data_IF_853109982506
#
_entry.id   IF_853109982506
#
_cell.length_a   1.000
_cell.length_b   1.000
_cell.length_c   1.000
_cell.angle_alpha   90.00
_cell.angle_beta   90.00
_cell.angle_gamma   90.00
#
_symmetry.space_group_name_H-M   'P 1'
#
loop_
_entity.id
_entity.type
_entity.pdbx_description
1 polymer ?
#
# COMPACT_ATOMS: atom_id res chain seq x y z
N UNK A 1 21.98 21.65 32.24
CA UNK A 1 20.50 21.41 30.80
C UNK A 1 20.27 20.26 30.58
N UNK A 2 19.26 20.04 30.93
CA UNK A 2 18.88 18.38 30.50
C UNK A 2 19.06 18.13 29.29
N UNK A 3 18.96 16.68 28.88
CA UNK A 3 19.69 16.24 27.42
C UNK A 3 18.20 15.92 27.19
N UNK A 4 17.14 17.13 26.95
CA UNK A 4 15.92 16.33 26.09
C UNK A 4 15.71 15.39 25.59
N UNK A 5 15.56 14.44 26.19
CA UNK A 5 16.13 12.79 25.54
C UNK A 5 14.09 12.75 24.55
N UNK A 6 14.92 12.37 23.47
CA UNK A 6 14.29 11.75 22.22
C UNK A 6 13.48 10.29 22.78
N UNK A 7 12.36 10.41 23.49
CA UNK A 7 11.51 9.39 23.93
C UNK A 7 10.37 9.07 22.91
N UNK A 8 9.88 10.29 22.56
CA UNK A 8 8.38 10.21 21.82
C UNK A 8 8.55 9.27 20.04
N UNK A 9 7.66 8.33 19.84
CA UNK A 9 8.14 7.89 18.13
C UNK A 9 7.49 9.09 17.24
N UNK A 10 8.35 8.80 16.43
CA UNK A 10 7.99 10.22 15.42
C UNK A 10 6.83 10.19 14.66
N UNK A 11 6.36 11.20 14.28
CA UNK A 11 4.92 11.29 13.69
C UNK A 11 4.82 11.11 12.38
N UNK A 12 4.06 10.86 11.53
CA UNK A 12 4.24 10.28 10.55
C UNK A 12 4.04 11.44 9.52
N UNK A 13 4.36 12.27 9.13
CA UNK A 13 5.05 13.84 9.05
C UNK A 13 6.51 14.03 9.11
N UNK A 14 6.93 13.66 10.20
CA UNK A 14 8.31 13.96 10.76
C UNK A 14 8.80 12.40 9.37
N UNK A 15 8.53 11.34 9.84
CA UNK A 15 9.06 10.15 9.01
C UNK A 15 8.55 10.36 7.35
N UNK A 16 7.27 11.36 6.68
CA UNK A 16 7.29 10.85 5.55
C UNK A 16 8.38 12.61 5.04
N UNK A 17 8.57 13.39 5.92
CA UNK A 17 9.65 13.68 5.67
C UNK A 17 11.69 13.67 5.62
N UNK A 18 11.74 12.35 6.63
CA UNK A 18 12.92 11.57 6.64
C UNK A 18 12.58 10.53 4.91
N UNK A 19 11.74 10.41 4.65
CA UNK A 19 11.82 9.80 3.43
C UNK A 19 12.30 10.49 1.95
N UNK A 20 11.29 11.61 2.35
CA UNK A 20 11.44 12.47 1.53
C UNK A 20 12.98 12.99 1.17
N UNK A 21 13.84 12.47 2.15
CA UNK A 21 15.30 12.84 2.13
C UNK A 21 15.91 11.96 1.68
N UNK A 22 15.90 10.83 1.50
CA UNK A 22 16.06 9.68 1.39
C UNK A 22 16.56 8.72 2.82
N UNK A 23 16.14 9.32 3.79
CA UNK A 23 16.66 8.36 4.82
C UNK A 23 15.55 7.19 5.11
N UNK A 24 16.16 6.19 4.63
CA UNK A 24 14.79 4.64 4.94
C UNK A 24 16.16 3.68 5.27
N UNK A 25 15.45 2.78 5.96
CA UNK A 25 15.84 1.36 6.19
C UNK A 25 16.24 0.78 5.38
N UNK A 26 17.07 0.20 5.13
CA UNK A 26 17.78 -0.37 3.71
C UNK A 26 18.91 -1.57 3.94
N UNK A 27 18.80 -3.06 3.64
CA UNK A 27 19.60 -3.83 4.25
C UNK A 27 20.04 -4.47 3.00
N UNK A 28 21.35 -3.88 2.40
CA UNK A 28 21.91 -4.63 1.01
C UNK A 28 22.26 -6.48 1.43
N UNK A 29 22.45 -6.67 2.18
CA UNK A 29 21.90 -7.86 3.01
C UNK A 29 21.26 -8.57 2.49
N UNK A 30 20.00 -8.53 2.58
CA UNK A 30 18.28 -8.87 2.44
C UNK A 30 18.38 -9.09 1.11
N UNK A 31 18.92 -7.88 0.24
CA UNK A 31 18.49 -7.47 -1.18
C UNK A 31 19.27 -8.55 -1.85
N UNK A 32 20.88 -8.66 -1.53
CA UNK A 32 21.68 -9.70 -1.74
C UNK A 32 21.07 -11.38 -1.97
N UNK A 33 20.91 -11.14 -0.57
CA UNK A 33 19.99 -12.93 -0.81
C UNK A 33 18.69 -13.49 -1.35
N UNK A 34 18.20 -12.13 -1.39
CA UNK A 34 17.37 -12.65 -2.52
C UNK A 34 17.35 -12.51 -3.51
N UNK A 35 18.23 -11.53 -4.52
CA UNK A 35 18.51 -12.11 -5.27
C UNK A 35 18.96 -13.64 -6.02
N UNK A 36 20.26 -13.66 -4.63
CA UNK A 36 20.61 -15.11 -4.80
C UNK A 36 20.08 -16.17 -5.11
N UNK A 37 18.94 -16.21 -3.90
CA UNK A 37 17.68 -17.10 -3.57
C UNK A 37 16.96 -17.53 -5.61
N UNK A 38 16.62 -16.58 -5.71
CA UNK A 38 16.01 -16.59 -7.13
C UNK A 38 16.89 -16.56 -8.17
N UNK A 39 18.18 -16.39 -8.32
CA UNK A 39 19.30 -17.13 -9.36
C UNK A 39 19.59 -18.05 -9.04
N UNK A 40 19.28 -18.96 -7.92
CA UNK A 40 19.65 -20.34 -7.51
C UNK A 40 18.58 -20.79 -8.05
N UNK A 41 17.30 -20.91 -7.74
CA UNK A 41 16.09 -20.79 -8.06
C UNK A 41 15.61 -21.39 -9.63
N UNK A 42 16.08 -20.10 -10.29
CA UNK A 42 15.74 -19.95 -11.69
C UNK A 42 16.89 -20.90 -11.93
N UNK A 43 18.18 -21.08 -12.04
CA UNK A 43 19.06 -22.04 -12.62
C UNK A 43 18.61 -23.62 -12.12
N UNK A 44 18.21 -23.67 -10.64
CA UNK A 44 17.49 -25.51 -10.47
C UNK A 44 16.31 -25.50 -11.98
N UNK A 45 15.81 -24.41 -12.04
CA UNK A 45 14.58 -24.97 -12.61
C UNK A 45 15.19 -24.96 -14.33
N UNK A 46 15.76 -24.40 -14.91
CA UNK A 46 16.16 -23.75 -16.43
C UNK A 46 17.66 -24.73 -16.55
N UNK A 47 18.16 -24.96 -15.51
CA UNK A 47 19.76 -25.55 -15.47
C UNK A 47 19.55 -27.01 -16.91
N UNK A 48 18.76 -27.86 -16.44
CA UNK A 48 18.62 -28.60 -17.60
C UNK A 48 18.59 -28.33 -18.74
N UNK A 49 17.69 -27.31 -18.68
CA UNK A 49 17.30 -27.05 -20.27
C UNK A 49 18.21 -26.54 -20.75
N UNK A 50 18.88 -25.48 -20.22
CA UNK A 50 20.47 -24.99 -20.61
C UNK A 50 21.47 -25.91 -21.06
N UNK A 51 21.85 -26.68 -20.25
CA UNK A 51 22.46 -27.81 -20.53
C UNK A 51 22.04 -29.01 -21.83
N UNK A 52 21.00 -29.13 -22.14
CA UNK A 52 20.59 -30.00 -23.09
C UNK A 52 20.63 -28.97 -24.25
N UNK A 53 20.16 -27.51 -24.54
CA UNK A 53 20.28 -26.69 -25.05
C UNK A 53 21.93 -26.53 -25.53
N UNK A 54 22.64 -26.18 -24.37
CA UNK A 54 24.11 -26.10 -24.95
C UNK A 54 24.74 -27.32 -25.43
N UNK A 55 24.94 -28.16 -25.10
CA UNK A 55 25.65 -29.69 -25.57
C UNK A 55 24.33 -29.80 -26.84
N UNK A 56 23.57 -29.63 -27.10
CA UNK A 56 22.90 -29.81 -28.72
C UNK A 56 23.82 -28.51 -29.64
N UNK A 57 23.60 -27.14 -29.55
CA UNK A 57 23.97 -26.54 -30.06
C UNK A 57 25.54 -26.61 -30.22
N UNK A 58 26.24 -26.59 -29.31
CA UNK A 58 27.48 -27.77 -29.53
C UNK A 58 27.91 -28.85 -30.48
N UNK A 59 27.36 -30.38 -30.52
CA UNK A 59 27.10 -31.16 -30.98
C UNK A 59 26.91 -30.62 -32.94
N UNK A 60 25.62 -29.70 -33.29
CA UNK A 60 25.58 -28.90 -34.18
C UNK A 60 26.89 -28.77 -34.44
N UNK A 61 27.26 -27.52 -34.24
CA UNK A 61 28.33 -26.84 -34.44
C UNK A 61 29.82 -27.60 -34.92
N UNK A 62 30.12 -28.21 -34.02
CA UNK A 62 30.93 -29.45 -34.61
C UNK A 62 30.56 -30.26 -36.10
N UNK A 63 29.30 -30.31 -36.39
CA UNK A 63 29.14 -31.17 -37.60
C UNK A 63 29.09 -30.36 -38.75
N UNK A 64 28.80 -28.97 -38.44
CA UNK A 64 28.43 -27.93 -39.48
C UNK A 64 30.20 -27.48 -39.61
N UNK A 65 30.92 -27.78 -38.52
CA UNK A 65 32.47 -27.63 -38.80
C UNK A 65 33.19 -28.64 -39.68
N UNK A 66 32.71 -30.01 -39.55
CA UNK A 66 33.24 -31.07 -40.35
C UNK A 66 32.86 -30.99 -41.83
N UNK A 67 31.85 -29.84 -42.09
CA UNK A 67 31.50 -28.89 -43.61
C UNK A 67 32.47 -28.16 -44.01
N UNK A 68 33.59 -28.01 -44.65
CA UNK A 68 34.06 -26.73 -44.62
C UNK A 68 33.33 -25.74 -45.38
N UNK A 69 33.11 -26.03 -46.83
CA UNK A 69 32.56 -24.90 -47.94
C UNK A 69 31.59 -24.43 -47.11
N UNK A 70 30.45 -24.76 -46.15
CA UNK A 70 29.54 -24.15 -45.77
C UNK A 70 29.52 -23.56 -44.20
N UNK A 71 30.98 -23.90 -43.21
CA UNK A 71 31.65 -23.17 -42.15
C UNK A 71 32.23 -22.03 -42.83
N UNK A 72 32.69 -21.83 -43.67
CA UNK A 72 33.66 -21.04 -44.17
C UNK A 72 32.74 -19.98 -45.08
N UNK A 73 31.90 -19.92 -45.41
CA UNK A 73 30.98 -19.32 -46.35
C UNK A 73 30.26 -18.15 -44.81
N UNK A 74 30.28 -16.90 -45.68
CA UNK A 74 29.79 -15.90 -44.68
C UNK A 74 28.35 -15.96 -44.35
N UNK A 75 27.02 -17.04 -45.20
CA UNK A 75 26.01 -17.64 -44.76
C UNK A 75 26.13 -18.67 -43.56
N UNK A 76 27.17 -19.08 -43.85
CA UNK A 76 27.22 -20.21 -42.33
C UNK A 76 28.04 -19.56 -41.07
N UNK A 77 29.01 -18.79 -41.28
CA UNK A 77 29.08 -17.81 -40.31
C UNK A 77 28.11 -17.14 -39.60
N UNK A 78 27.50 -16.79 -40.23
CA UNK A 78 26.16 -16.09 -39.70
C UNK A 78 25.25 -16.49 -39.13
N UNK A 79 24.65 -17.83 -39.48
CA UNK A 79 23.89 -19.23 -38.86
C UNK A 79 24.50 -19.49 -37.45
N UNK A 80 25.75 -19.48 -37.54
CA UNK A 80 26.70 -20.21 -36.03
C UNK A 80 26.38 -18.69 -35.38
N UNK A 81 26.91 -17.78 -35.83
CA UNK A 81 26.57 -16.61 -34.52
C UNK A 81 25.54 -16.17 -34.20
N UNK A 82 24.38 -16.60 -35.09
CA UNK A 82 23.13 -16.35 -34.63
C UNK A 82 22.72 -17.57 -33.84
N UNK A 83 22.60 -18.51 -33.99
CA UNK A 83 22.71 -20.18 -33.09
C UNK A 83 23.40 -19.94 -31.83
N UNK A 84 24.25 -19.11 -31.72
CA UNK A 84 25.12 -19.26 -30.00
C UNK A 84 25.15 -17.79 -29.88
N UNK A 85 24.53 -16.68 -30.19
CA UNK A 85 23.92 -15.86 -29.81
C UNK A 85 22.44 -16.28 -28.56
N UNK A 86 21.41 -16.98 -30.04
CA UNK A 86 20.35 -17.20 -29.27
C UNK A 86 20.28 -18.12 -28.05
N UNK A 87 20.97 -19.28 -28.41
CA UNK A 87 21.38 -19.94 -26.87
C UNK A 87 21.69 -19.78 -25.73
N UNK A 88 22.97 -18.47 -26.12
CA UNK A 88 23.44 -17.81 -24.91
C UNK A 88 22.33 -16.52 -24.37
N UNK A 89 21.90 -16.35 -25.09
CA UNK A 89 20.13 -15.25 -24.52
C UNK A 89 19.34 -15.80 -23.61
N UNK A 90 18.96 -17.07 -24.19
CA UNK A 90 17.44 -18.00 -24.00
C UNK A 90 18.68 -18.62 -22.83
N UNK A 91 19.62 -18.82 -22.05
CA UNK A 91 20.22 -19.56 -21.32
C UNK A 91 19.90 -18.46 -20.22
N UNK A 92 20.76 -17.08 -20.26
CA UNK A 92 20.49 -16.22 -19.52
C UNK A 92 19.83 -14.75 -19.20
N UNK A 93 18.77 -14.87 -19.92
CA UNK A 93 18.00 -14.28 -20.06
C UNK A 93 16.66 -14.56 -18.51
N UNK A 94 16.44 -15.62 -18.80
CA UNK A 94 15.46 -15.83 -17.52
C UNK A 94 16.47 -15.94 -15.92
N UNK A 95 17.16 -16.41 -15.96
CA UNK A 95 18.31 -16.15 -14.86
C UNK A 95 18.27 -14.49 -14.45
N UNK A 96 18.45 -13.96 -15.45
CA UNK A 96 19.33 -12.54 -15.60
C UNK A 96 17.54 -11.65 -14.94
N UNK A 97 16.17 -11.84 -15.64
CA UNK A 97 15.42 -11.86 -15.26
C UNK A 97 14.60 -12.11 -13.99
N UNK A 98 15.02 -13.14 -13.71
CA UNK A 98 14.37 -13.50 -12.13
C UNK A 98 15.34 -12.81 -10.97
N UNK A 99 16.66 -12.17 -11.48
CA UNK A 99 17.50 -11.89 -10.35
C UNK A 99 17.19 -10.29 -10.43
N UNK A 100 16.54 -9.89 -11.44
CA UNK A 100 16.34 -8.37 -11.66
C UNK A 100 15.14 -8.16 -10.70
N UNK A 101 13.77 -9.12 -11.36
CA UNK A 101 12.25 -9.33 -10.71
C UNK A 101 12.70 -9.21 -8.57
N UNK A 102 13.67 -9.71 -8.43
CA UNK A 102 13.81 -10.02 -7.10
C UNK A 102 14.60 -8.79 -6.33
N UNK A 103 15.69 -8.29 -6.96
CA UNK A 103 16.10 -7.00 -6.75
C UNK A 103 15.00 -5.72 -7.17
N UNK A 104 14.61 -5.78 -7.84
CA UNK A 104 13.28 -4.54 -7.58
C UNK A 104 12.27 -4.53 -6.68
N UNK A 105 11.89 -6.17 -6.35
CA UNK A 105 10.58 -6.36 -5.67
C UNK A 105 11.20 -6.37 -3.93
N UNK A 106 12.76 -7.07 -3.82
CA UNK A 106 13.26 -6.55 -2.12
C UNK A 106 13.72 -5.19 -1.75
N UNK A 107 13.89 -4.61 -3.22
CA UNK A 107 14.11 -3.02 -3.02
C UNK A 107 12.51 -2.65 -2.35
N UNK A 108 11.63 -2.64 -2.92
CA UNK A 108 10.37 -1.94 -2.99
C UNK A 108 10.04 -2.26 -1.83
N UNK A 109 10.06 -3.95 -1.52
CA UNK A 109 9.63 -4.10 -0.04
C UNK A 109 9.98 -3.62 0.81
N UNK A 110 11.39 -3.34 1.25
CA UNK A 110 12.25 -2.76 1.94
C UNK A 110 11.88 -1.24 2.18
N UNK A 111 11.77 -0.36 0.94
CA UNK A 111 11.86 0.83 1.18
C UNK A 111 10.09 1.57 0.82
N UNK A 112 9.29 0.64 0.14
CA UNK A 112 8.19 0.96 -0.29
C UNK A 112 7.92 1.80 -2.14
N UNK A 113 7.37 1.64 -2.20
CA UNK A 113 6.91 2.45 -3.58
C UNK A 113 6.90 3.96 -3.87
N UNK A 114 7.49 4.33 -3.21
CA UNK A 114 7.86 6.20 -3.51
C UNK A 114 9.28 6.84 -3.87
N UNK A 115 8.59 7.19 -5.21
CA UNK A 115 10.15 7.67 -6.04
C UNK A 115 10.33 8.75 -5.28
N UNK A 116 11.51 9.47 -4.85
CA UNK A 116 12.09 10.65 -3.66
C UNK A 116 13.24 10.93 -5.56
N UNK A 117 12.72 12.29 -6.23
CA UNK A 117 13.27 13.00 -6.85
C UNK A 117 14.19 14.16 -6.00
N UNK A 118 13.90 14.25 -4.62
CA UNK A 118 14.94 14.88 -4.10
C UNK A 118 16.14 14.48 -3.78
N UNK A 119 16.26 12.63 -3.37
CA UNK A 119 17.37 12.04 -3.22
C UNK A 119 18.68 11.82 -4.33
N UNK A 120 17.85 12.41 -5.88
CA UNK A 120 18.88 12.90 -6.79
C UNK A 120 19.05 14.15 -7.11
N UNK A 121 19.11 14.80 -6.01
CA UNK A 121 19.88 16.30 -6.40
C UNK A 121 21.52 16.10 -6.00
N UNK A 122 22.32 16.51 -6.73
CA UNK A 122 23.39 16.39 -6.91
C UNK A 122 24.37 17.27 -5.34
N UNK A 123 24.70 16.49 -4.85
CA UNK A 123 25.66 17.40 -3.52
C UNK A 123 26.95 17.12 -3.67
N UNK A 124 28.07 18.20 -3.58
CA UNK A 124 29.35 18.20 -3.80
C UNK A 124 29.72 17.69 -2.47
N UNK A 125 29.14 17.62 -1.44
CA UNK A 125 29.88 17.39 -0.19
C UNK A 125 29.20 15.97 0.18
N UNK A 126 28.59 15.22 -0.54
CA UNK A 126 29.15 13.61 -0.27
C UNK A 126 30.18 12.89 -1.30
N UNK A 127 31.21 14.18 -2.17
CA UNK A 127 32.28 13.91 -2.20
C UNK A 127 33.69 13.91 -1.75
N UNK A 128 33.42 14.76 -0.51
CA UNK A 128 34.57 14.84 0.17
C UNK A 128 35.42 13.79 0.69
N UNK A 129 36.64 14.24 0.61
CA UNK A 129 37.74 12.31 0.36
C UNK A 129 38.07 12.39 2.02
N UNK A 130 37.85 13.66 2.65
CA UNK A 130 38.35 13.43 4.29
C UNK A 130 36.97 13.11 4.87
N UNK A 131 36.20 13.19 4.41
CA UNK A 131 34.86 12.58 5.30
C UNK A 131 35.13 11.08 4.85
N UNK A 132 35.13 10.91 3.24
CA UNK A 132 35.29 9.43 3.03
C UNK A 132 36.68 8.64 4.26
N UNK A 133 37.50 9.30 4.23
CA UNK A 133 38.89 8.40 4.69
C UNK A 133 38.26 8.10 6.39
N UNK A 134 37.66 9.39 6.86
CA UNK A 134 37.21 8.98 7.88
C UNK A 134 36.10 7.82 8.35
N UNK A 135 35.50 7.67 7.31
CA UNK A 135 34.59 6.83 7.24
C UNK A 135 34.92 5.25 7.32
N UNK A 136 35.56 5.27 6.50
CA UNK A 136 36.84 3.71 6.39
C UNK A 136 37.98 3.29 7.31
N UNK A 137 38.17 4.49 8.13
CA UNK A 137 39.17 4.54 9.26
C UNK A 137 38.43 4.36 10.20
N UNK A 138 37.07 4.82 10.61
CA UNK A 138 36.22 4.70 12.12
C UNK A 138 36.42 3.86 12.39
N UNK A 139 35.97 3.76 13.66
CA UNK A 139 35.28 2.68 14.61
C UNK A 139 33.96 2.30 14.39
N UNK A 140 33.38 2.79 12.98
CA UNK A 140 32.54 2.53 12.47
C UNK A 140 32.58 1.34 11.86
N UNK A 141 33.72 1.59 10.76
CA UNK A 141 34.66 0.47 9.92
C UNK A 141 34.90 -0.64 10.27
N UNK A 142 35.50 -0.61 11.41
CA UNK A 142 35.59 -1.60 12.45
C UNK A 142 34.86 -2.69 12.20
N UNK A 143 33.84 -2.51 13.14
CA UNK A 143 32.64 -2.77 13.33
C UNK A 143 31.66 -3.57 12.17
N UNK A 144 31.95 -2.73 11.22
CA UNK A 144 31.19 -3.25 10.08
C UNK A 144 32.18 -4.51 9.10
N UNK A 145 33.44 -4.06 9.18
CA UNK A 145 34.21 -5.21 9.14
C UNK A 145 34.15 -6.68 10.09
N UNK A 146 34.41 -6.17 11.50
CA UNK A 146 33.96 -7.53 12.02
C UNK A 146 33.05 -8.46 11.38
N UNK A 147 31.55 -7.98 11.25
CA UNK A 147 30.43 -8.33 10.85
C UNK A 147 30.53 -8.83 9.36
N UNK A 148 30.62 -8.30 8.35
CA UNK A 148 31.59 -9.10 7.48
C UNK A 148 32.18 -10.28 7.86
N UNK A 149 33.20 -10.30 8.82
CA UNK A 149 34.09 -11.47 8.70
C UNK A 149 33.02 -12.31 9.40
N UNK A 150 32.41 -12.07 10.47
CA UNK A 150 31.25 -13.15 10.73
C UNK A 150 30.90 -13.62 9.71
N UNK A 151 29.67 -12.62 8.67
CA UNK A 151 28.70 -13.24 7.56
C UNK A 151 29.42 -14.18 7.32
N UNK A 152 30.69 -14.28 6.86
CA UNK A 152 31.65 -15.20 6.01
C UNK A 152 31.56 -16.37 6.45
N UNK A 153 32.28 -16.20 7.54
CA UNK A 153 32.23 -17.75 8.49
C UNK A 153 31.45 -18.18 8.82
N UNK A 154 29.62 -17.74 9.45
CA UNK A 154 29.04 -18.75 9.35
C UNK A 154 28.68 -19.15 7.76
N UNK A 155 28.52 -18.17 6.75
CA UNK A 155 28.01 -18.58 5.33
C UNK A 155 28.89 -19.89 5.51
N UNK A 156 30.31 -19.81 5.30
CA UNK A 156 31.40 -20.91 5.08
C UNK A 156 31.12 -21.83 6.05
N UNK A 157 30.92 -22.04 7.02
CA UNK A 157 30.65 -23.37 8.24
C UNK A 157 29.36 -24.10 7.99
N UNK A 158 28.17 -23.03 7.30
CA UNK A 158 26.82 -23.84 6.31
C UNK A 158 27.79 -24.55 4.74
N UNK A 159 28.22 -23.80 4.32
CA UNK A 159 28.76 -24.49 3.27
C UNK A 159 29.46 -25.71 3.58
N UNK A 160 30.57 -25.66 4.43
CA UNK A 160 31.05 -26.71 4.56
C UNK A 160 30.36 -28.12 5.01
N UNK A 161 29.52 -27.28 6.21
CA UNK A 161 29.05 -28.36 6.93
C UNK A 161 27.90 -29.26 5.57
N UNK A 162 27.54 -28.69 4.22
CA UNK A 162 26.73 -29.49 3.49
C UNK A 162 27.35 -30.16 2.31
N UNK A 163 29.19 -29.81 2.77
CA UNK A 163 29.79 -30.72 1.73
C UNK A 163 30.65 -31.97 2.18
N UNK A 164 30.54 -32.19 3.82
CA UNK A 164 30.66 -32.86 4.35
C UNK A 164 29.80 -34.83 4.34
N UNK A 165 28.43 -35.00 3.79
CA UNK A 165 28.24 -36.29 3.32
C UNK A 165 28.63 -36.26 2.01
N UNK A 166 29.11 -35.49 1.69
CA UNK A 166 29.43 -35.95 -0.11
C UNK A 166 30.63 -36.65 -0.17
N UNK A 167 31.85 -36.37 0.84
CA UNK A 167 33.23 -37.04 1.22
C UNK A 167 32.63 -37.85 1.74
N UNK A 168 32.19 -38.37 2.22
CA UNK A 168 31.87 -40.28 2.83
C UNK A 168 31.64 -40.52 1.45
N UNK A 169 31.04 -40.36 0.11
CA UNK A 169 30.46 -41.26 -0.34
C UNK A 169 31.21 -40.98 -2.04
N UNK A 170 32.48 -40.55 -1.45
CA UNK A 170 33.28 -40.21 -2.66
C UNK A 170 33.68 -41.75 -3.52
N UNK A 171 33.78 -42.90 -2.48
CA UNK A 171 34.86 -43.86 -2.99
C UNK A 171 33.29 -44.91 -3.67
N UNK A 172 32.39 -44.48 -3.34
CA UNK A 172 31.04 -45.26 -4.26
C UNK A 172 30.71 -44.40 -5.73
N UNK A 173 31.10 -43.24 -5.99
CA UNK A 173 31.49 -42.67 -7.36
C UNK A 173 32.56 -43.23 -8.41
N UNK A 174 33.42 -44.29 -7.45
CA UNK A 174 34.70 -44.48 -8.55
C UNK A 174 33.91 -45.30 -9.92
N UNK A 175 34.00 -45.34 -10.52
CA UNK A 175 33.15 -45.85 -12.11
C UNK A 175 32.05 -45.55 -12.74
N UNK A 176 31.57 -44.01 -12.09
CA UNK A 176 30.45 -43.68 -12.22
C UNK A 176 30.92 -43.37 -14.03
N UNK A 177 29.87 -42.99 -14.84
CA UNK A 177 30.03 -42.53 -16.16
C UNK A 177 30.43 -40.74 -16.30
N UNK A 178 30.96 -40.39 -16.91
CA UNK A 178 31.35 -38.82 -16.97
C UNK A 178 29.97 -37.88 -17.03
N UNK A 179 29.16 -38.29 -17.61
CA UNK A 179 28.04 -37.29 -17.90
C UNK A 179 27.35 -37.82 -16.60
N UNK A 180 26.93 -39.07 -15.63
CA UNK A 180 26.39 -39.09 -14.08
C UNK A 180 27.05 -38.30 -13.24
N UNK A 181 28.19 -38.39 -13.39
CA UNK A 181 29.70 -37.71 -12.43
C UNK A 181 29.02 -36.38 -12.62
N UNK A 182 29.13 -35.68 -13.48
CA UNK A 182 28.64 -34.37 -13.71
C UNK A 182 27.56 -33.74 -13.35
N UNK A 183 26.24 -34.56 -14.03
CA UNK A 183 25.08 -34.00 -13.35
C UNK A 183 25.30 -34.64 -11.88
N UNK A 184 25.90 -35.41 -10.91
CA UNK A 184 25.93 -35.89 -9.37
C UNK A 184 26.57 -34.21 -8.83
N UNK A 185 28.29 -33.72 -9.51
CA UNK A 185 28.85 -32.84 -9.50
C UNK A 185 27.98 -31.32 -9.12
N UNK A 186 26.98 -31.03 -10.30
CA UNK A 186 25.97 -29.85 -10.46
C UNK A 186 24.83 -29.81 -9.09
N UNK A 187 24.57 -31.23 -9.34
CA UNK A 187 23.38 -30.94 -7.89
C UNK A 187 23.68 -30.60 -6.77
N UNK A 188 25.12 -31.52 -6.28
CA UNK A 188 25.54 -31.08 -4.88
C UNK A 188 26.36 -29.47 -4.84
N UNK A 189 26.78 -29.40 -6.10
CA UNK A 189 27.06 -27.94 -6.01
C UNK A 189 25.64 -26.80 -6.05
N UNK A 190 24.99 -27.37 -6.43
CA UNK A 190 23.45 -26.45 -6.09
C UNK A 190 22.67 -26.13 -4.90
N UNK A 191 22.68 -27.57 -4.48
CA UNK A 191 22.43 -27.99 -2.95
C UNK A 191 23.36 -27.35 -2.11
N UNK A 192 24.91 -27.33 -2.21
CA UNK A 192 25.52 -26.22 -1.48
C UNK A 192 24.93 -24.66 -1.31
N UNK A 193 25.32 -24.48 -2.39
CA UNK A 193 25.01 -22.89 -2.90
C UNK A 193 23.56 -22.56 -2.34
N UNK A 194 22.64 -23.77 -1.80
CA UNK A 194 21.20 -23.36 -1.83
C UNK A 194 20.97 -23.48 0.34
N UNK A 195 22.25 -23.69 0.36
CA UNK A 195 22.18 -24.18 1.65
C UNK A 195 22.75 -22.53 2.35
N UNK A 196 24.02 -22.12 1.38
CA UNK A 196 25.01 -20.78 1.79
C UNK A 196 23.90 -19.51 2.07
N UNK A 197 23.04 -20.05 0.92
CA UNK A 197 22.40 -18.39 0.46
C UNK A 197 21.04 -18.59 1.12
N UNK A 198 20.39 -19.54 2.12
CA UNK A 198 19.37 -19.91 3.02
C UNK A 198 19.92 -18.88 4.48
N UNK A 199 21.46 -19.65 5.06
CA UNK A 199 22.34 -19.03 5.44
C UNK A 199 22.19 -17.36 5.71
N UNK A 200 22.68 -17.13 4.60
CA UNK A 200 22.57 -15.40 4.14
C UNK A 200 21.14 -14.60 4.02
N UNK A 201 20.15 -15.25 3.46
CA UNK A 201 18.97 -14.58 4.38
C UNK A 201 18.76 -14.51 5.62
N UNK A 202 18.87 -15.63 6.23
CA UNK A 202 18.68 -15.81 7.54
C UNK A 202 19.68 -14.29 8.44
N UNK A 203 21.13 -14.70 7.77
CA UNK A 203 21.89 -12.82 8.46
C UNK A 203 21.18 -11.88 7.86
N UNK A 204 20.64 -11.69 6.53
CA UNK A 204 20.07 -10.64 5.94
C UNK A 204 18.80 -9.61 6.38
N UNK A 205 17.97 -11.00 7.03
CA UNK A 205 16.75 -10.81 7.62
C UNK A 205 16.97 -9.88 9.08
N UNK A 206 18.07 -10.44 9.80
CA UNK A 206 18.82 -10.09 11.35
C UNK A 206 19.37 -8.31 10.63
N UNK A 207 19.63 -8.62 9.75
CA UNK A 207 20.58 -7.31 9.57
C UNK A 207 19.36 -6.18 9.09
N UNK A 208 18.65 -6.37 8.75
CA UNK A 208 17.22 -5.38 8.16
C UNK A 208 16.42 -5.06 9.28
N UNK A 209 16.20 -6.14 10.04
CA UNK A 209 15.54 -6.27 11.47
C UNK A 209 16.46 -4.97 12.69
N UNK A 210 17.55 -4.96 12.49
CA UNK A 210 18.33 -4.23 13.36
C UNK A 210 18.41 -2.94 12.25
N UNK A 211 18.72 -2.76 11.37
CA UNK A 211 18.84 -1.37 10.39
C UNK A 211 17.29 -0.11 10.82
N UNK A 212 16.76 -1.58 10.82
CA UNK A 212 15.18 -0.99 10.83
C UNK A 212 14.43 -0.35 12.40
N UNK A 213 15.03 -1.35 13.53
CA UNK A 213 15.01 -0.74 14.63
C UNK A 213 16.04 0.77 15.22
N UNK A 214 17.36 0.30 14.42
CA UNK A 214 18.31 1.74 14.94
C UNK A 214 17.43 2.85 13.85
N UNK A 215 17.01 2.83 12.77
CA UNK A 215 16.51 3.81 11.69
C UNK A 215 15.25 4.28 12.88
N UNK A 216 14.33 3.62 13.44
CA UNK A 216 13.12 4.33 14.00
C UNK A 216 13.80 5.04 15.35
N UNK A 217 14.93 4.70 16.36
CA UNK A 217 15.32 4.87 17.23
C UNK A 217 15.85 6.06 16.78
N UNK A 218 16.36 6.55 15.90
CA UNK A 218 17.38 7.65 15.27
C UNK A 218 15.93 8.64 14.97
N UNK A 219 14.90 8.30 14.22
CA UNK A 219 13.63 9.16 14.23
C UNK A 219 12.81 9.62 15.56
N UNK A 220 12.94 9.12 16.56
CA UNK A 220 12.29 9.58 17.54
C UNK A 220 12.83 10.94 18.33
N UNK A 221 11.36 11.22 18.32
CA UNK A 221 11.53 13.22 19.03
C UNK A 221 11.48 13.33 20.55
N UNK A 222 11.59 14.77 20.39
CA UNK A 222 10.77 15.14 21.88
C UNK A 222 9.64 15.64 22.16
N UNK A 223 9.23 15.23 22.88
CA UNK A 223 8.09 15.72 23.68
C UNK A 223 8.02 17.72 22.98
N UNK A 224 8.65 18.05 23.16
CA UNK A 224 8.77 19.11 22.83
C UNK A 224 8.52 19.17 20.96
N UNK A 225 9.36 18.72 20.68
CA UNK A 225 9.30 18.17 18.79
C UNK A 225 7.61 17.92 18.45
N UNK A 226 7.13 16.73 19.27
CA UNK A 226 5.99 16.51 19.04
C UNK A 226 4.81 17.32 18.90
N UNK A 227 5.11 18.11 20.49
CA UNK A 227 4.36 19.17 19.84
C UNK A 227 4.03 20.48 19.45
N UNK A 228 5.06 20.94 18.90
CA UNK A 228 5.31 21.86 18.01
C UNK A 228 4.76 21.09 16.12
N UNK A 229 5.75 20.26 16.28
CA UNK A 229 5.24 19.65 14.76
C UNK A 229 3.10 19.43 14.61
N UNK A 230 2.52 19.00 16.34
CA UNK A 230 1.01 18.67 15.97
C UNK A 230 0.57 20.30 15.90
N UNK A 231 0.67 21.23 16.30
CA UNK A 231 0.73 22.79 16.18
C UNK A 231 0.54 23.27 14.87
N UNK A 232 1.49 22.81 14.31
CA UNK A 232 1.96 23.78 13.15
C UNK A 232 1.34 22.95 12.17
N UNK A 233 0.76 21.43 12.07
CA UNK A 233 -0.03 20.45 11.18
C UNK A 233 -0.78 20.02 11.32
N UNK A 234 -1.63 20.09 12.68
CA UNK A 234 -2.96 19.73 13.27
C UNK A 234 -3.77 21.00 12.85
N UNK A 235 -4.98 20.30 12.45
CA UNK A 235 -6.13 21.34 12.15
C UNK A 235 -6.48 21.56 13.54
N UNK A 236 -6.17 22.93 13.66
CA UNK A 236 -6.63 23.13 14.82
C UNK A 236 -8.04 23.07 15.82
N UNK A 237 -8.41 22.38 16.68
CA UNK A 237 -9.49 22.14 17.29
C UNK A 237 -10.43 23.55 17.07
N UNK A 238 -10.34 24.58 17.29
CA UNK A 238 -10.82 25.53 16.44
C UNK A 238 -11.79 25.42 14.84
N UNK A 239 -10.52 24.69 13.87
CA UNK A 239 -10.87 25.46 13.21
C UNK A 239 -11.76 23.99 11.94
N UNK A 240 -11.73 22.61 13.01
CA UNK A 240 -12.51 21.61 13.11
C UNK A 240 -13.97 21.92 13.41
N UNK A 241 -13.76 22.30 14.52
CA UNK A 241 -15.20 23.44 15.49
C UNK A 241 -15.60 24.34 14.89
N UNK A 242 -15.04 24.90 13.39
CA UNK A 242 -15.53 26.21 12.60
C UNK A 242 -16.30 25.53 11.66
N UNK A 243 -15.02 24.48 11.01
CA UNK A 243 -16.18 23.48 9.90
C UNK A 243 -17.46 22.93 10.00
N UNK A 244 -17.58 22.27 11.28
CA UNK A 244 -18.60 21.17 11.24
C UNK A 244 -19.62 22.35 11.82
N UNK A 245 -19.46 23.47 12.81
CA UNK A 245 -20.79 24.84 12.60
C UNK A 245 -20.75 25.08 11.27
N UNK A 246 -19.89 25.78 10.12
CA UNK A 246 -20.73 25.41 8.83
C UNK A 246 -21.25 24.38 8.31
N UNK A 247 -21.12 23.58 8.46
CA UNK A 247 -21.32 22.32 7.97
C UNK A 247 -23.15 22.42 8.29
N UNK A 248 -23.37 22.20 9.98
CA UNK A 248 -24.47 22.41 10.40
C UNK A 248 -25.42 23.17 9.78
N UNK A 249 -24.54 24.77 9.83
CA UNK A 249 -25.33 25.74 8.85
C UNK A 249 -25.91 25.60 8.14
N UNK A 250 -25.40 24.68 7.06
CA UNK A 250 -25.64 24.78 5.44
C UNK A 250 -26.67 23.32 5.08
N UNK A 251 -26.41 22.48 6.09
CA UNK A 251 -27.50 21.53 6.17
C UNK A 251 -28.83 22.25 7.17
N UNK A 252 -28.98 23.23 7.93
CA UNK A 252 -30.36 23.75 8.46
C UNK A 252 -31.01 24.77 7.25
N UNK A 253 -29.63 25.25 6.34
CA UNK A 253 -30.17 25.96 5.51
C UNK A 253 -30.60 25.78 4.45
N UNK A 254 -30.30 24.58 3.82
CA UNK A 254 -30.80 23.73 2.93
C UNK A 254 -32.04 23.01 3.45
N UNK A 255 -32.43 22.38 4.29
CA UNK A 255 -33.43 21.95 5.11
C UNK A 255 -34.67 22.96 5.64
N UNK A 256 -34.31 24.13 5.47
CA UNK A 256 -35.18 25.28 6.02
C UNK A 256 -35.81 25.87 4.43
N UNK A 257 -34.96 25.83 3.37
CA UNK A 257 -35.11 25.94 2.16
C UNK A 257 -36.08 25.30 1.13
N UNK A 258 -36.09 24.08 1.86
CA UNK A 258 -37.49 22.78 1.36
C UNK A 258 -38.74 22.96 1.87
N UNK A 259 -38.71 23.31 3.23
CA UNK A 259 -40.18 23.66 4.03
C UNK A 259 -41.47 24.50 3.00
N UNK A 260 -40.45 25.52 2.73
CA UNK A 260 -42.14 25.92 1.85
C UNK A 260 -42.44 24.99 0.14
N UNK A 261 -41.70 23.96 0.32
CA UNK A 261 -42.47 23.07 -1.25
C UNK A 261 -42.74 22.11 -0.49
N UNK A 262 -43.42 21.86 0.98
CA UNK A 262 -43.91 21.08 1.12
C UNK A 262 -45.16 21.37 1.11
N UNK A 263 -45.93 19.99 1.34
CA UNK A 263 -47.58 19.57 1.06
C UNK A 263 -48.21 19.77 2.44
N UNK A 264 -47.79 19.66 3.53
CA UNK A 264 -47.88 19.71 5.08
C UNK A 264 -46.93 20.16 6.34
N UNK A 265 -47.01 20.54 7.28
CA UNK A 265 -46.14 20.61 8.41
C UNK A 265 -47.06 19.65 9.29
N UNK A 266 -47.07 18.91 9.82
CA UNK A 266 -47.65 18.32 10.83
C UNK A 266 -46.76 18.67 12.47
N UNK A 267 -47.16 19.57 13.57
CA UNK A 267 -46.65 19.80 14.64
C UNK A 267 -47.53 18.83 15.87
N UNK A 268 -46.57 19.31 17.23
CA UNK A 268 -46.65 19.30 18.32
C UNK A 268 -46.54 20.48 18.89
N UNK A 269 -47.83 21.39 19.27
CA UNK A 269 -47.49 23.07 19.06
C UNK A 269 -46.04 23.93 19.83
N UNK A 270 -45.67 22.54 20.83
CA UNK A 270 -44.47 23.42 21.43
C UNK A 270 -43.16 22.83 21.42
N UNK A 271 -43.14 21.56 21.02
CA UNK A 271 -41.76 20.70 21.31
C UNK A 271 -41.59 20.19 19.54
N UNK A 272 -42.09 19.65 18.76
CA UNK A 272 -41.90 19.11 17.28
C UNK A 272 -42.58 19.94 16.17
N UNK A 273 -42.08 20.13 14.70
CA UNK A 273 -42.85 20.14 13.73
C UNK A 273 -41.50 19.78 12.55
N UNK A 274 -42.69 19.10 11.64
CA UNK A 274 -42.23 17.91 10.49
C UNK A 274 -42.96 17.88 9.38
N UNK A 275 -42.06 18.51 8.04
CA UNK A 275 -42.55 19.03 7.07
C UNK A 275 -42.30 17.69 6.18
N UNK A 276 -43.36 17.54 5.75
CA UNK A 276 -43.82 16.28 4.41
C UNK A 276 -44.17 16.79 2.91
N UNK A 277 -43.48 16.10 1.66
CA UNK A 277 -43.89 16.31 0.48
C UNK A 277 -44.16 14.82 -0.05
N UNK A 278 -45.28 15.07 -0.77
CA UNK A 278 -45.75 13.72 -1.55
C UNK A 278 -46.26 14.15 -2.99
N UNK A 279 -45.04 14.09 -3.93
CA UNK A 279 -45.37 14.58 -5.29
C UNK A 279 -45.99 13.64 -5.99
N UNK A 280 -46.15 12.06 -5.70
CA UNK A 280 -47.07 11.12 -6.25
C UNK A 280 -45.64 10.47 -7.21
N UNK A 281 -44.27 11.02 -7.10
CA UNK A 281 -43.17 10.27 -7.61
C UNK A 281 -42.42 8.75 -6.74
N UNK A 282 -43.22 8.96 -5.18
CA UNK A 282 -42.59 8.19 -4.28
C UNK A 282 -43.83 7.62 -4.11
N UNK A 283 -43.20 6.03 -3.89
CA UNK A 283 -44.70 5.35 -2.93
C UNK A 283 -45.27 5.70 -1.46
N UNK A 284 -44.66 6.72 -1.38
CA UNK A 284 -44.71 7.32 0.07
C UNK A 284 -44.43 9.01 0.31
N UNK A 285 -44.95 9.18 1.31
CA UNK A 285 -44.74 10.69 1.71
C UNK A 285 -43.22 10.91 2.15
N UNK A 286 -42.31 11.84 1.49
CA UNK A 286 -40.95 12.12 1.84
C UNK A 286 -41.27 13.23 2.97
N UNK A 287 -40.14 12.64 4.07
CA UNK A 287 -40.17 14.12 5.25
C UNK A 287 -38.61 14.66 4.37
N UNK A 288 -39.05 15.79 4.43
CA UNK A 288 -38.27 17.23 3.91
C UNK A 288 -37.43 18.28 5.38
N UNK A 289 -38.60 18.06 5.99
CA UNK A 289 -37.63 18.74 7.63
C UNK A 289 -38.50 18.29 9.05
N UNK A 290 -37.27 18.21 9.95
CA UNK A 290 -38.16 18.00 10.81
C UNK A 290 -37.46 18.54 11.93
N UNK A 291 -37.86 19.01 13.33
CA UNK A 291 -37.20 20.18 14.24
C UNK A 291 -37.82 19.99 15.99
N UNK A 292 -36.94 20.41 16.80
CA UNK A 292 -37.52 19.94 17.75
C UNK A 292 -37.46 21.91 18.74
N UNK A 293 -38.25 22.49 19.45
CA UNK A 293 -38.33 23.39 19.94
C UNK A 293 -38.33 24.72 19.33
N UNK A 294 -37.24 25.23 19.09
CA UNK A 294 -36.56 26.57 18.70
C UNK A 294 -36.53 26.50 17.30
N UNK A 295 -36.43 25.16 16.51
CA UNK A 295 -36.01 24.64 15.32
C UNK A 295 -37.10 24.17 15.04
N UNK A 296 -38.21 23.55 15.77
CA UNK A 296 -39.97 23.42 15.31
C UNK A 296 -40.74 24.31 14.75
N UNK A 297 -40.55 25.91 15.80
CA UNK A 297 -41.14 26.93 16.18
C UNK A 297 -40.54 28.06 14.73
N UNK A 298 -39.20 27.51 14.24
CA UNK A 298 -38.62 27.93 12.70
C UNK A 298 -39.61 27.53 11.43
N UNK A 299 -39.34 26.28 11.49
CA UNK A 299 -40.38 25.22 10.45
C UNK A 299 -41.29 25.66 10.02
N UNK A 300 -42.37 25.93 11.49
CA UNK A 300 -43.66 26.60 11.69
C UNK A 300 -44.17 28.02 10.99
N UNK A 301 -43.43 28.95 11.30
CA UNK A 301 -43.10 30.72 11.15
C UNK A 301 -42.72 30.11 9.39
N UNK A 302 -41.72 29.37 8.79
CA UNK A 302 -41.63 29.48 7.49
C UNK A 302 -42.87 28.85 6.76
N UNK A 303 -43.58 28.31 7.25
CA UNK A 303 -44.38 27.23 6.80
C UNK A 303 -45.90 28.60 6.80
N UNK A 304 -46.01 28.97 7.41
CA UNK A 304 -47.01 30.22 7.88
C UNK A 304 -47.07 31.54 6.89
N UNK A 305 -45.73 31.73 6.65
CA UNK A 305 -45.22 32.79 5.73
C UNK A 305 -44.99 32.17 4.32
N UNK A 306 -45.29 30.65 4.07
CA UNK A 306 -45.06 30.26 2.14
C UNK A 306 -46.79 29.59 2.20
N UNK A 307 -47.50 30.03 3.06
CA UNK A 307 -49.06 29.34 2.52
C UNK A 307 -49.23 27.51 3.05
N UNK A 308 -48.01 26.91 3.33
CA UNK A 308 -48.02 25.76 3.60
C UNK A 308 -48.86 25.43 4.65
N UNK A 309 -49.76 24.25 4.36
CA UNK A 309 -51.02 24.29 5.71
C UNK A 309 -50.11 23.36 7.25
N UNK A 310 -50.23 23.94 8.22
CA UNK A 310 -50.05 23.63 9.46
C UNK A 310 -50.59 22.68 9.93
N UNK A 311 -51.09 21.72 10.36
CA UNK A 311 -52.06 20.80 10.82
C UNK A 311 -51.01 20.39 12.21
N UNK A 312 -52.29 20.52 13.80
CA UNK A 312 -51.41 20.39 14.87
C UNK A 312 -51.94 18.31 14.97
N UNK A 313 -50.92 17.71 15.31
CA UNK A 313 -51.26 16.10 15.61
C UNK A 313 -50.13 16.02 16.65
N UNK A 314 -49.96 15.65 18.02
CA UNK A 314 -48.88 15.85 18.37
C UNK A 314 -48.05 14.46 18.75
N UNK A 315 -49.47 13.04 18.58
CA UNK A 315 -48.74 12.02 18.31
C UNK A 315 -48.17 11.70 17.18
N UNK A 316 -48.84 11.88 16.00
CA UNK A 316 -48.22 12.08 14.70
C UNK A 316 -46.93 12.34 14.57
N UNK A 317 -46.64 13.93 14.91
CA UNK A 317 -45.76 14.71 14.74
C UNK A 317 -44.55 14.19 15.63
N UNK A 318 -44.73 13.97 16.92
CA UNK A 318 -43.55 12.67 17.88
C UNK A 318 -42.95 11.42 16.74
N UNK A 319 -43.88 10.83 16.26
CA UNK A 319 -44.07 9.33 15.96
C UNK A 319 -42.87 9.70 14.59
N UNK A 320 -43.25 10.51 13.61
CA UNK A 320 -42.53 10.85 12.30
C UNK A 320 -41.02 11.68 12.52
N UNK A 321 -40.80 12.70 13.81
CA UNK A 321 -39.53 12.95 14.83
C UNK A 321 -38.72 11.69 14.76
N UNK A 322 -39.20 10.87 15.64
CA UNK A 322 -38.59 9.88 16.00
C UNK A 322 -38.22 8.70 14.80
N UNK A 323 -38.94 8.37 13.85
CA UNK A 323 -38.46 7.24 13.10
C UNK A 323 -38.44 7.48 11.41
N UNK A 324 -38.32 8.67 11.56
CA UNK A 324 -37.90 9.21 10.18
C UNK A 324 -36.66 10.20 10.01
N UNK A 325 -35.91 9.62 9.37
CA UNK A 325 -34.52 11.05 9.27
C UNK A 325 -35.10 11.86 7.94
N UNK A 326 -34.18 13.11 7.83
CA UNK A 326 -34.45 13.81 6.53
C UNK A 326 -34.09 13.12 5.16
N UNK A 327 -35.27 13.33 4.41
CA UNK A 327 -34.60 12.84 2.95
C UNK A 327 -34.84 11.42 2.76
N UNK A 328 -35.92 10.67 4.06
CA UNK A 328 -36.44 9.32 4.04
C UNK A 328 -38.02 9.28 3.77
N UNK A 329 -38.08 8.43 3.81
CA UNK A 329 -40.13 7.87 2.79
C UNK A 329 -40.40 7.58 4.42
N UNK A 330 -41.61 8.34 4.89
CA UNK A 330 -42.09 7.73 5.94
C UNK A 330 -42.52 6.20 6.04
N UNK A 331 -42.34 5.58 7.42
CA UNK A 331 -42.64 4.09 7.69
C UNK A 331 -44.41 3.83 7.71
N UNK A 332 -44.00 2.32 7.01
CA UNK A 332 -45.37 2.46 6.72
C UNK A 332 -46.66 1.89 8.01
N UNK A 333 -46.36 2.00 9.34
CA UNK A 333 -47.36 2.28 10.06
C UNK A 333 -47.58 3.30 10.31
N UNK A 334 -47.19 4.45 9.61
CA UNK A 334 -47.64 6.18 9.44
C UNK A 334 -48.18 6.38 8.42
N UNK A 335 -48.38 5.62 7.40
CA UNK A 335 -49.27 5.64 6.16
C UNK A 335 -51.09 6.31 6.28
N UNK A 336 -51.55 5.88 7.35
CA UNK A 336 -52.87 5.71 7.47
C UNK A 336 -53.20 6.87 8.23
N UNK A 337 -52.54 7.29 8.90
CA UNK A 337 -52.71 8.69 9.67
C UNK A 337 -51.92 9.90 8.68
N UNK A 338 -51.16 9.95 8.01
CA UNK A 338 -50.40 10.70 7.13
C UNK A 338 -51.05 11.03 6.00
N UNK A 339 -51.64 9.66 5.19
CA UNK A 339 -52.88 9.98 4.41
C UNK A 339 -54.22 10.70 4.33
N UNK A 340 -54.82 10.42 5.96
CA UNK A 340 -55.85 11.28 6.74
C UNK A 340 -55.66 12.86 6.77
N UNK A 341 -53.91 12.88 7.42
CA UNK A 341 -53.26 14.29 7.29
C UNK A 341 -53.58 15.10 5.67
N UNK A 342 -53.23 14.55 4.66
CA UNK A 342 -52.53 15.12 3.57
C UNK A 342 -53.82 15.64 2.62
N UNK A 343 -55.25 14.27 2.73
CA UNK A 343 -56.11 14.25 2.45
C UNK A 343 -57.06 15.59 2.73
N UNK A 344 -57.05 15.92 4.27
CA UNK A 344 -57.53 17.22 4.87
C UNK A 344 -57.26 18.23 4.25
N UNK A 345 -55.68 18.37 4.00
CA UNK A 345 -55.61 19.27 3.47
C UNK A 345 -55.82 19.39 2.40
N UNK A 346 -56.02 18.49 1.15
CA UNK A 346 -56.12 18.79 -0.13
C UNK A 346 -58.04 19.04 -0.15
N UNK A 347 -58.87 18.62 1.29
CA UNK A 347 -60.17 19.10 0.84
C UNK A 347 -60.39 20.40 1.15
N UNK A 348 -59.37 21.37 2.04
CA UNK A 348 -59.36 22.29 2.09
C UNK A 348 -58.74 23.51 1.12
N UNK A 349 -58.09 23.36 0.35
CA UNK A 349 -56.81 23.73 -0.43
C UNK A 349 -58.01 23.19 -1.27
N UNK A 350 -58.84 22.63 -2.41
CA UNK A 350 -60.08 22.76 -3.10
C UNK A 350 -61.61 23.19 -2.95
N UNK A 351 -61.35 23.47 -1.55
CA UNK A 351 -62.55 24.83 -1.09
C UNK A 351 -61.92 26.01 -1.28
N UNK A 352 -61.28 26.17 -1.18
CA UNK A 352 -60.23 27.53 -1.38
C UNK A 352 -60.28 28.08 -2.76
N UNK A 353 -60.04 27.15 -3.87
CA UNK A 353 -60.08 27.48 -4.72
C UNK A 353 -61.19 27.57 -5.86
N UNK A 354 -62.63 27.07 -4.94
CA UNK A 354 -64.17 27.20 -5.40
C UNK A 354 -64.67 28.52 -4.79
N UNK A 355 -63.72 29.02 -3.85
CA UNK A 355 -64.40 30.65 -3.45
C UNK A 355 -63.10 31.80 -3.26
N UNK A 356 -62.47 31.65 -4.54
CA UNK A 356 -61.61 32.61 -5.31
C UNK A 356 -62.00 32.32 -6.72
#
# INVERSE_FOLDING_TARGET
MARDERTEKATPKHRQRAREKGQVARSPDLSGSLVLIAGLLAISVMGPKIVESGATTFRETLRDVANPAHATSAAGISELMHTALSTIVLAVAPVAGACLLAGLLGGVAQVGFKPTVQALKFDFRRINPSAGARNLFGPNAIFEALKAIAKVAVVGLVAGLAVLPGLTTLAAKVGMQPAALGALMGASALSIAQHAAMAYLAIGLLDYAWRRHRHEKQLRMTKQEVKEETRQYGISAEVKTAQRRRQMQAARARMMAAVPKADVVVTNPTHYAVALVYDGSHTAPLLVAKGKDLIAAQIRRVAEENDVPVISDPPLARALHSSTEIGQMIPRELYAAVAQVLAFVYRLAGRRKLAS
#
